data_IF_131949483677
#
_entry.id   IF_131949483677
#
_cell.length_a   1.000
_cell.length_b   1.000
_cell.length_c   1.000
_cell.angle_alpha   90.00
_cell.angle_beta   90.00
_cell.angle_gamma   90.00
#
_symmetry.space_group_name_H-M   'P 1'
#
loop_
_entity.id
_entity.type
_entity.pdbx_description
1 polymer ?
#
# COMPACT_ATOMS: atom_id res chain seq x y z
N UNK A 1 -24.26 32.99 -7.94
CA UNK A 1 -23.93 32.06 -6.46
C UNK A 1 -22.59 31.83 -7.08
N UNK A 2 -21.53 31.67 -5.80
CA UNK A 2 -20.48 30.82 -5.84
C UNK A 2 -20.76 29.41 -5.44
N UNK A 3 -20.21 28.87 -6.66
CA UNK A 3 -20.25 26.66 -5.71
C UNK A 3 -19.57 26.67 -4.73
N UNK A 4 -19.42 26.27 -4.35
CA UNK A 4 -19.01 25.12 -3.25
C UNK A 4 -19.04 23.75 -3.69
N UNK A 5 -17.19 23.32 -4.35
CA UNK A 5 -16.71 21.94 -4.38
C UNK A 5 -15.63 21.09 -3.74
N UNK A 6 -15.85 20.15 -3.25
CA UNK A 6 -15.48 19.41 -2.60
C UNK A 6 -14.77 17.81 -2.89
N UNK A 7 -13.83 17.16 -3.17
CA UNK A 7 -13.65 16.45 -3.51
C UNK A 7 -12.76 15.42 -2.55
N UNK A 8 -14.12 14.23 -2.16
CA UNK A 8 -14.48 13.19 -1.42
C UNK A 8 -13.59 12.38 -1.79
N UNK A 9 -12.40 11.94 -0.66
CA UNK A 9 -11.49 10.89 -1.37
C UNK A 9 -11.79 9.48 -0.29
N UNK A 10 -12.57 9.76 0.48
CA UNK A 10 -12.91 8.71 1.38
C UNK A 10 -13.32 6.84 0.75
N UNK A 11 -14.02 7.81 -0.16
CA UNK A 11 -14.31 6.42 -1.33
C UNK A 11 -13.14 5.84 -2.34
N UNK A 12 -12.51 6.11 -1.96
CA UNK A 12 -10.78 5.79 -2.93
C UNK A 12 -10.46 4.44 -2.55
N UNK A 13 -10.49 3.27 -3.59
CA UNK A 13 -10.42 2.52 -3.57
C UNK A 13 -10.68 1.13 -2.00
N UNK A 14 -11.94 2.23 -1.58
CA UNK A 14 -12.26 1.45 -0.30
C UNK A 14 -11.71 1.99 1.07
N UNK A 15 -10.71 2.34 1.02
CA UNK A 15 -9.75 2.95 2.02
C UNK A 15 -10.40 4.08 2.93
N UNK A 16 -10.91 5.00 2.36
CA UNK A 16 -11.76 5.87 3.46
C UNK A 16 -9.98 6.96 3.49
N UNK A 17 -9.45 7.18 2.14
CA UNK A 17 -8.45 7.87 2.42
C UNK A 17 -7.66 7.88 0.90
N UNK A 18 -7.37 9.40 0.63
CA UNK A 18 -6.84 9.19 -1.00
C UNK A 18 -5.03 9.08 -0.95
N UNK A 19 -4.34 8.52 0.25
CA UNK A 19 -3.31 8.30 0.60
C UNK A 19 -2.42 6.87 -0.37
N UNK A 20 -3.64 5.70 -0.56
CA UNK A 20 -2.95 4.73 -1.55
C UNK A 20 -2.91 5.22 -3.04
N UNK A 21 -3.17 6.36 -3.19
CA UNK A 21 -3.17 6.69 -4.45
C UNK A 21 -1.46 6.86 -4.94
N UNK A 22 -0.48 7.46 -4.02
CA UNK A 22 0.83 7.69 -3.77
C UNK A 22 1.22 6.04 -3.32
N UNK A 23 0.85 5.89 -3.02
CA UNK A 23 1.28 4.38 -1.88
C UNK A 23 1.77 3.39 -3.01
N UNK A 24 0.82 2.99 -3.93
CA UNK A 24 0.44 2.07 -4.73
C UNK A 24 1.60 2.36 -6.38
N UNK A 25 1.39 3.90 -6.69
CA UNK A 25 2.30 4.00 -7.45
C UNK A 25 3.47 4.05 -7.44
N UNK A 26 4.33 4.69 -5.98
CA UNK A 26 5.72 3.87 -5.64
C UNK A 26 5.95 2.75 -5.66
N UNK A 27 4.75 2.21 -5.06
CA UNK A 27 5.27 0.52 -4.90
C UNK A 27 5.63 0.02 -6.55
N UNK A 28 4.65 0.19 -7.34
CA UNK A 28 4.51 0.17 -8.68
C UNK A 28 5.44 0.45 -9.29
N UNK A 29 6.20 1.66 -9.38
CA UNK A 29 7.45 2.48 -10.10
C UNK A 29 8.80 1.42 -9.47
N UNK A 30 9.11 1.54 -8.13
CA UNK A 30 10.04 0.68 -7.68
C UNK A 30 9.91 -0.97 -8.45
N UNK A 31 8.68 -1.59 -8.72
CA UNK A 31 8.61 -2.73 -9.51
C UNK A 31 9.10 -3.00 -10.86
N UNK A 32 8.70 -1.58 -11.90
CA UNK A 32 9.18 -1.70 -12.58
C UNK A 32 10.78 -1.16 -12.67
N UNK A 33 11.07 -0.41 -11.60
CA UNK A 33 12.59 -0.38 -11.69
C UNK A 33 13.10 -1.65 -11.44
N UNK A 34 12.98 -2.40 -10.89
CA UNK A 34 13.51 -3.69 -10.67
C UNK A 34 13.12 -4.92 -11.67
N UNK A 35 12.31 -4.32 -12.63
CA UNK A 35 12.24 -5.10 -13.58
C UNK A 35 12.48 -4.72 -15.22
N UNK A 36 13.66 -3.91 -15.22
CA UNK A 36 14.45 -2.93 -16.08
C UNK A 36 12.94 -2.59 -17.21
N UNK A 37 11.82 -2.04 -16.86
CA UNK A 37 11.22 -1.85 -18.17
C UNK A 37 10.00 -0.46 -17.47
N UNK A 38 9.63 0.30 -18.16
CA UNK A 38 8.78 1.45 -17.81
C UNK A 38 7.87 1.30 -17.23
N UNK A 39 6.64 2.20 -16.12
CA UNK A 39 6.03 1.84 -15.38
C UNK A 39 4.64 2.13 -16.29
N UNK A 40 5.00 2.58 -17.27
CA UNK A 40 3.39 2.50 -18.51
C UNK A 40 3.30 1.94 -18.94
N UNK A 41 4.51 0.58 -19.15
CA UNK A 41 3.88 -0.97 -20.30
C UNK A 41 3.94 -1.80 -18.84
N UNK A 42 3.50 -1.56 -17.98
CA UNK A 42 2.62 -2.64 -16.56
C UNK A 42 1.74 -2.21 -16.22
N UNK A 43 0.70 -3.35 -16.67
CA UNK A 43 -0.51 -3.11 -16.35
C UNK A 43 -0.62 -3.51 -14.79
N UNK A 44 -1.60 -3.47 -14.09
CA UNK A 44 -1.81 -3.99 -12.61
C UNK A 44 -2.17 -5.44 -13.05
N UNK A 45 -2.42 -5.87 -13.70
CA UNK A 45 -2.56 -7.29 -14.51
C UNK A 45 -1.41 -8.27 -14.53
N UNK A 46 -0.22 -7.71 -15.13
CA UNK A 46 1.16 -7.87 -15.65
C UNK A 46 1.68 -7.92 -14.09
N UNK A 47 1.89 -6.94 -13.37
CA UNK A 47 2.63 -6.97 -11.86
C UNK A 47 1.94 -7.60 -11.13
N UNK A 48 0.93 -8.97 -11.15
CA UNK A 48 0.41 -9.78 -10.37
C UNK A 48 0.93 -11.03 -11.11
N UNK A 49 1.01 -10.87 -12.75
CA UNK A 49 1.38 -12.28 -13.07
C UNK A 49 2.30 -13.49 -12.38
N UNK A 50 2.13 -14.61 -12.33
CA UNK A 50 3.37 -15.46 -11.73
C UNK A 50 4.69 -14.82 -12.94
N UNK A 51 4.78 -14.79 -14.06
CA UNK A 51 5.77 -14.50 -14.56
C UNK A 51 7.06 -13.50 -13.53
N UNK A 52 6.13 -12.29 -13.62
CA UNK A 52 6.76 -11.05 -12.97
C UNK A 52 7.29 -11.35 -11.30
N UNK A 53 6.26 -12.07 -10.46
CA UNK A 53 6.48 -12.40 -9.71
C UNK A 53 7.93 -13.78 -9.43
N UNK A 54 8.15 -14.35 -10.59
CA UNK A 54 9.10 -15.94 -10.65
C UNK A 54 10.57 -14.26 -10.94
N UNK A 55 10.22 -13.31 -11.55
CA UNK A 55 11.66 -12.61 -11.58
C UNK A 55 11.99 -11.65 -10.51
N UNK A 56 10.67 -11.05 -10.03
CA UNK A 56 11.18 -10.25 -8.74
C UNK A 56 11.36 -11.09 -7.77
N UNK A 57 10.67 -12.36 -7.25
CA UNK A 57 10.87 -12.95 -6.14
C UNK A 57 9.64 -12.40 -5.04
N UNK A 58 10.61 -12.07 -3.76
CA UNK A 58 9.48 -11.84 -2.65
C UNK A 58 10.13 -10.53 -2.03
N UNK A 59 9.71 -9.55 -2.53
CA UNK A 59 9.92 -8.39 -1.44
C UNK A 59 9.15 -7.72 -0.33
N UNK A 60 9.55 -7.14 0.55
CA UNK A 60 8.97 -6.67 1.56
C UNK A 60 9.30 -5.34 1.62
N UNK A 61 8.03 -4.80 2.02
CA UNK A 61 8.10 -3.11 1.69
C UNK A 61 8.20 -2.95 3.09
N UNK A 62 8.73 -1.52 3.64
CA UNK A 62 8.46 -1.53 5.12
C UNK A 62 8.57 -0.05 5.09
N UNK A 63 7.42 0.32 6.26
CA UNK A 63 7.28 1.63 6.20
C UNK A 63 6.63 2.15 8.13
N UNK A 64 6.73 3.45 8.70
CA UNK A 64 6.50 3.67 9.53
C UNK A 64 5.58 4.65 9.34
N UNK A 65 4.35 4.59 10.02
CA UNK A 65 2.91 5.35 10.25
C UNK A 65 1.85 5.34 11.50
N UNK A 66 1.24 6.44 11.69
CA UNK A 66 -0.22 5.69 12.50
C UNK A 66 -0.89 6.00 11.85
N UNK A 67 -1.41 5.65 10.13
CA UNK A 67 -2.40 5.59 9.88
C UNK A 67 -2.48 5.48 8.03
N UNK A 68 -3.05 6.26 7.40
CA UNK A 68 -3.45 5.71 5.99
C UNK A 68 -1.98 5.74 4.77
N UNK A 69 -0.77 6.10 5.76
CA UNK A 69 0.24 5.98 4.75
C UNK A 69 0.81 4.22 4.68
N UNK A 70 0.78 3.87 5.29
CA UNK A 70 0.83 2.18 5.86
C UNK A 70 -0.43 1.55 5.44
N UNK A 71 -1.26 2.11 5.21
CA UNK A 71 -2.37 0.83 5.24
C UNK A 71 -2.19 1.13 2.99
N UNK A 72 -1.63 2.62 2.46
CA UNK A 72 -1.70 2.79 1.11
C UNK A 72 -0.72 1.46 0.79
N UNK A 73 0.81 1.54 1.09
CA UNK A 73 2.19 0.56 1.05
C UNK A 73 1.41 -0.78 1.09
N UNK A 74 0.50 -1.03 2.38
CA UNK A 74 0.20 -2.22 2.51
C UNK A 74 -0.65 -3.03 1.79
N UNK A 75 -2.08 -2.07 1.56
CA UNK A 75 -2.95 -2.54 0.26
C UNK A 75 -1.81 -2.45 -1.06
N UNK A 76 -1.12 -1.86 -1.40
CA UNK A 76 -0.47 -2.16 -2.60
C UNK A 76 0.24 -3.13 -3.00
N UNK A 77 1.31 -3.29 -2.15
CA UNK A 77 1.71 -5.04 -1.98
C UNK A 77 0.79 -5.81 -1.79
N UNK A 78 0.25 -6.08 -0.98
CA UNK A 78 -0.96 -7.37 -1.43
C UNK A 78 -1.45 -7.57 -2.46
N UNK A 79 -1.94 -6.54 -3.36
CA UNK A 79 -2.70 -6.51 -4.11
C UNK A 79 -1.89 -6.70 -5.53
N UNK A 80 -0.43 -6.71 -5.23
CA UNK A 80 0.66 -6.94 -6.45
C UNK A 80 1.79 -8.33 -5.63
N UNK A 81 0.80 -9.19 -5.04
CA UNK A 81 1.55 -10.35 -4.13
C UNK A 81 2.52 -10.37 -3.46
N UNK A 82 2.84 -8.78 -2.76
CA UNK A 82 4.19 -8.93 -2.20
C UNK A 82 4.08 -8.51 -0.47
N UNK A 83 5.18 -8.60 -0.08
CA UNK A 83 5.26 -8.52 1.74
C UNK A 83 4.52 -7.13 1.77
N UNK A 84 4.73 -6.61 3.00
CA UNK A 84 5.06 -5.62 3.59
C UNK A 84 4.96 -5.50 5.33
N UNK A 85 5.66 -4.40 5.87
CA UNK A 85 5.89 -5.01 7.65
C UNK A 85 5.33 -3.40 7.74
N UNK A 86 4.73 -3.12 8.53
CA UNK A 86 4.28 -1.63 8.74
C UNK A 86 4.04 -1.13 10.59
N UNK A 87 5.53 -0.10 10.84
CA UNK A 87 5.34 -0.28 12.33
C UNK A 87 4.47 1.19 12.93
N UNK A 88 3.97 1.39 14.01
CA UNK A 88 2.33 2.32 14.43
C UNK A 88 3.93 2.50 15.55
N UNK A 89 3.52 3.91 15.98
CA UNK A 89 4.09 4.60 16.97
C UNK A 89 3.01 4.05 18.60
N UNK A 90 3.72 3.97 19.31
CA UNK A 90 2.91 3.69 20.54
C UNK A 90 1.75 4.98 20.98
N UNK A 91 0.52 4.80 21.14
CA UNK A 91 -0.36 5.49 21.05
C UNK A 91 -1.73 5.52 20.12
N UNK A 92 -1.16 4.71 18.84
CA UNK A 92 -2.05 4.75 18.15
C UNK A 92 -3.22 3.50 18.27
N UNK A 93 -4.28 4.53 17.88
CA UNK A 93 -5.85 3.43 18.27
C UNK A 93 -5.79 2.59 17.76
N UNK A 94 -5.92 1.39 18.92
CA UNK A 94 -6.10 0.22 18.41
C UNK A 94 -7.16 -0.40 17.69
N UNK A 95 -8.35 0.69 17.42
CA UNK A 95 -9.40 0.27 15.90
C UNK A 95 -8.31 0.48 14.53
N UNK A 96 -7.05 1.11 14.49
CA UNK A 96 -6.37 1.80 13.35
C UNK A 96 -5.54 0.09 13.30
N UNK A 97 -5.04 -0.39 14.09
CA UNK A 97 -4.52 -1.30 14.38
C UNK A 97 -5.23 -2.75 13.63
N UNK A 98 -6.26 -3.06 14.16
CA UNK A 98 -7.42 -3.85 14.27
C UNK A 98 -7.27 -3.84 12.61
N UNK A 99 -8.27 -2.09 12.23
CA UNK A 99 -8.52 -2.40 10.70
C UNK A 99 -7.65 -2.81 9.50
N UNK A 100 -6.24 -2.58 9.97
CA UNK A 100 -5.14 -2.95 9.75
C UNK A 100 -4.76 -4.38 9.44
N UNK A 101 -4.70 -4.93 10.37
CA UNK A 101 -4.55 -6.52 10.55
C UNK A 101 -5.56 -7.32 9.99
N UNK A 102 -6.52 -6.79 10.08
CA UNK A 102 -7.91 -7.61 9.56
C UNK A 102 -7.88 -8.14 7.88
N UNK A 103 -6.91 -7.16 7.03
CA UNK A 103 -6.82 -7.13 5.61
C UNK A 103 -5.54 -7.71 4.96
N UNK A 104 -6.16 -9.16 5.21
CA UNK A 104 -5.06 -10.33 4.16
C UNK A 104 -3.50 -10.45 4.48
N UNK A 105 -3.16 -12.11 4.87
CA UNK A 105 -2.18 -12.89 5.38
C UNK A 105 -0.63 -12.34 4.82
N UNK A 106 -0.17 -11.47 4.44
CA UNK A 106 1.07 -10.68 3.49
C UNK A 106 1.47 -9.73 4.32
N UNK A 107 0.85 -8.96 5.02
CA UNK A 107 1.07 -7.55 6.18
C UNK A 107 1.29 -7.90 7.34
N UNK A 108 2.63 -7.80 8.06
CA UNK A 108 2.81 -7.45 9.51
C UNK A 108 2.67 -5.94 9.85
N UNK A 109 1.89 -5.76 11.35
CA UNK A 109 1.76 -4.60 11.72
C UNK A 109 2.58 -4.96 13.30
N UNK A 110 3.43 -4.24 13.54
CA UNK A 110 4.26 -4.21 14.62
C UNK A 110 3.95 -2.92 15.32
N UNK A 111 4.18 -2.32 16.42
CA UNK A 111 3.55 -1.69 17.31
C UNK A 111 5.17 -1.29 17.67
N UNK A 112 5.89 -0.59 17.85
CA UNK A 112 7.34 0.39 18.26
C UNK A 112 6.67 0.53 19.47
N UNK A 113 7.89 0.40 20.46
CA UNK A 113 8.48 1.09 21.51
C UNK A 113 9.40 2.33 20.87
N UNK A 114 9.17 3.46 20.52
CA UNK A 114 10.43 4.16 20.72
C UNK A 114 10.06 5.14 22.36
#
# INVERSE_FOLDING_TARGET
>A
MENIWVKDESYRFGLNAFKVLGGSYAVGKYLAEKLEVDISELSFEKLRSEEVKEKLGDITFVTATDGNHGRGIAWAANQLGQKSVVFMPKGSSEIRLNNNKKRRSRSFYNLFKL
#
